data_IF_961637281117
#
_entry.id   IF_961637281117
#
_cell.length_a   1.000
_cell.length_b   1.000
_cell.length_c   1.000
_cell.angle_alpha   90.00
_cell.angle_beta   90.00
_cell.angle_gamma   90.00
#
_symmetry.space_group_name_H-M   'P 1'
#
loop_
_entity.id
_entity.type
_entity.pdbx_description
1 polymer ?
#
# COMPACT_ATOMS: atom_id res chain seq x y z
N UNK A 1 19.17 6.52 -27.54
CA UNK A 1 19.00 6.58 -26.44
C UNK A 1 17.63 7.11 -26.50
N UNK A 2 16.77 6.31 -26.32
CA UNK A 2 15.38 6.29 -26.04
C UNK A 2 15.15 6.33 -24.55
N UNK A 3 14.75 8.05 -24.23
CA UNK A 3 14.02 8.16 -23.37
C UNK A 3 12.87 7.81 -23.14
N UNK A 4 12.61 6.37 -22.54
CA UNK A 4 11.21 6.27 -22.26
C UNK A 4 9.76 6.72 -21.64
N UNK A 5 8.63 6.80 -22.71
CA UNK A 5 7.33 7.06 -22.27
C UNK A 5 6.88 7.50 -20.65
N UNK A 6 7.20 8.96 -20.83
CA UNK A 6 6.69 9.69 -19.44
C UNK A 6 5.33 9.68 -18.75
N UNK A 7 4.41 8.97 -18.88
CA UNK A 7 3.41 9.19 -18.30
C UNK A 7 2.84 8.72 -16.88
N UNK A 8 3.87 7.45 -16.80
CA UNK A 8 3.78 6.86 -15.66
C UNK A 8 4.13 7.27 -14.19
N UNK A 9 3.32 7.50 -12.96
CA UNK A 9 3.16 7.57 -11.56
C UNK A 9 3.44 8.53 -10.70
N UNK A 10 3.27 9.67 -10.85
CA UNK A 10 3.39 11.01 -10.25
C UNK A 10 1.57 10.93 -9.42
N UNK A 11 0.61 11.03 -10.15
CA UNK A 11 -0.38 9.91 -9.56
C UNK A 11 -0.50 8.98 -8.67
N UNK A 12 -0.05 8.06 -9.30
CA UNK A 12 0.17 6.66 -8.75
C UNK A 12 0.71 6.56 -7.26
N UNK A 13 1.82 7.39 -7.06
CA UNK A 13 2.51 7.53 -6.00
C UNK A 13 1.78 8.48 -4.75
N UNK A 14 1.42 9.48 -5.20
CA UNK A 14 0.26 10.70 -4.43
C UNK A 14 -0.72 9.94 -4.15
N UNK A 15 -1.42 9.08 -5.22
CA UNK A 15 -2.74 8.16 -4.64
C UNK A 15 -3.07 7.22 -2.98
N UNK A 16 -1.51 6.36 -3.52
CA UNK A 16 -0.76 5.54 -2.59
C UNK A 16 -0.84 6.20 -1.27
N UNK A 17 -0.26 7.68 -1.31
CA UNK A 17 0.21 8.15 -0.23
C UNK A 17 -1.02 8.81 0.65
N UNK A 18 -1.86 9.64 -0.51
CA UNK A 18 -3.34 9.64 0.06
C UNK A 18 -3.84 8.24 1.34
N UNK A 19 -3.76 6.71 0.87
CA UNK A 19 -4.53 6.03 1.01
C UNK A 19 -3.77 5.45 1.89
N UNK A 20 -2.31 5.66 2.49
CA UNK A 20 -1.53 4.90 3.86
C UNK A 20 -1.87 5.87 4.48
N UNK A 21 -2.04 6.93 4.57
CA UNK A 21 -2.02 8.32 5.14
C UNK A 21 -3.37 7.77 6.28
N UNK A 22 -4.29 7.83 5.44
CA UNK A 22 -6.04 7.43 6.02
C UNK A 22 -6.22 6.47 6.67
N UNK A 23 -5.06 5.59 6.44
CA UNK A 23 -4.75 3.81 7.08
C UNK A 23 -4.19 4.15 8.30
N UNK A 24 -3.09 4.66 8.31
CA UNK A 24 -2.00 5.31 9.47
C UNK A 24 -2.85 6.16 10.66
N UNK A 25 -3.73 7.09 10.00
CA UNK A 25 -4.66 7.87 10.78
C UNK A 25 -5.49 7.12 11.98
N UNK A 26 -6.15 6.15 11.37
CA UNK A 26 -7.10 5.49 12.38
C UNK A 26 -6.25 4.62 13.88
N UNK A 27 -5.25 4.74 13.48
CA UNK A 27 -4.10 3.98 14.91
C UNK A 27 -3.80 5.14 15.69
N UNK A 28 -4.08 6.62 15.54
CA UNK A 28 -3.79 7.49 15.66
C UNK A 28 -2.40 8.39 15.29
N UNK A 29 -2.25 7.43 14.39
CA UNK A 29 -0.41 7.31 13.76
C UNK A 29 0.16 6.57 14.20
N UNK A 30 1.12 6.00 13.39
CA UNK A 30 2.18 4.80 13.91
C UNK A 30 3.22 5.32 14.25
N UNK A 31 3.62 4.94 15.48
CA UNK A 31 5.39 4.99 15.83
C UNK A 31 6.18 3.87 16.00
N UNK A 32 5.70 2.89 16.47
CA UNK A 32 6.02 1.22 16.79
C UNK A 32 6.19 0.82 15.01
N UNK A 33 6.46 -0.03 14.51
CA UNK A 33 6.65 -0.84 13.74
C UNK A 33 6.09 -0.18 12.43
N UNK A 34 6.37 1.22 12.36
CA UNK A 34 6.19 2.03 11.44
C UNK A 34 6.61 1.09 9.94
N UNK A 35 7.27 0.46 9.58
CA UNK A 35 7.98 0.27 8.40
C UNK A 35 6.71 -1.32 7.88
N UNK A 36 6.61 -1.95 9.31
CA UNK A 36 5.71 -3.67 8.85
C UNK A 36 3.93 -2.33 8.71
N UNK A 37 3.33 -1.47 8.93
CA UNK A 37 2.47 -0.98 8.41
C UNK A 37 2.47 -0.12 7.27
N UNK A 38 3.68 0.37 6.92
CA UNK A 38 3.73 0.74 5.46
C UNK A 38 4.21 -0.41 4.75
N UNK A 39 4.51 -1.59 4.74
CA UNK A 39 4.40 -3.02 4.17
C UNK A 39 2.99 -3.22 3.98
N UNK A 40 2.17 -2.75 5.28
CA UNK A 40 0.84 -3.66 5.07
C UNK A 40 0.19 -2.66 3.91
N UNK A 41 0.52 -1.26 3.90
CA UNK A 41 -0.21 -0.20 3.08
C UNK A 41 -0.34 -0.92 1.54
N UNK A 42 1.13 -1.20 1.77
CA UNK A 42 1.76 -1.19 0.21
C UNK A 42 0.84 -2.74 -0.47
N UNK A 43 0.38 -4.21 0.35
CA UNK A 43 0.24 -5.34 -0.03
C UNK A 43 -1.68 -4.86 -0.02
N UNK A 44 -2.01 -4.08 0.70
CA UNK A 44 -3.42 -3.97 0.55
C UNK A 44 -3.70 -2.65 -0.86
N UNK A 45 -2.80 -2.25 -1.05
CA UNK A 45 -3.06 -1.16 -2.27
C UNK A 45 -3.56 -1.75 -3.60
N UNK A 46 -5.39 -1.23 -3.96
CA UNK A 46 -5.67 -1.56 -5.00
C UNK A 46 -5.91 -3.12 -4.65
N UNK A 47 -6.10 -3.85 -3.62
CA UNK A 47 -6.73 -5.05 -3.56
C UNK A 47 -8.44 -5.31 -2.75
N UNK A 48 -8.89 -5.74 -3.40
CA UNK A 48 -9.97 -6.29 -2.74
C UNK A 48 -10.35 -7.12 -1.48
N UNK A 49 -11.05 -7.00 -0.59
CA UNK A 49 -11.15 -8.07 0.15
C UNK A 49 -11.22 -9.16 -0.03
N UNK A 50 -11.78 -10.04 -1.22
CA UNK A 50 -11.25 -11.04 -1.23
C UNK A 50 -10.00 -12.23 -1.71
N UNK A 51 -9.04 -10.93 -2.14
CA UNK A 51 -7.80 -11.19 -2.88
C UNK A 51 -7.02 -11.11 -1.67
N UNK A 52 -7.33 -10.08 -0.95
CA UNK A 52 -6.46 -10.38 0.97
C UNK A 52 -6.80 -11.01 1.71
N UNK A 53 -8.37 -11.59 1.51
CA UNK A 53 -7.87 -13.41 2.73
C UNK A 53 -7.51 -14.33 2.05
N UNK A 54 -7.62 -14.43 0.67
CA UNK A 54 -6.98 -15.40 -0.32
C UNK A 54 -5.40 -15.39 -0.15
N UNK A 55 -4.72 -14.16 -0.08
CA UNK A 55 -3.56 -14.10 0.42
C UNK A 55 -3.23 -14.25 1.50
N UNK A 56 -3.65 -13.91 2.54
CA UNK A 56 -3.12 -13.75 4.07
C UNK A 56 -3.46 -15.21 4.20
N UNK A 57 -4.38 -16.22 3.74
CA UNK A 57 -4.37 -17.42 3.79
C UNK A 57 -3.23 -18.08 3.37
N UNK A 58 -2.53 -18.44 2.37
CA UNK A 58 -1.27 -18.46 1.54
C UNK A 58 -0.62 -18.04 2.81
N UNK A 59 -0.18 -17.06 3.36
CA UNK A 59 1.18 -16.77 4.37
C UNK A 59 0.76 -17.30 5.59
N UNK A 60 -0.21 -18.09 6.31
CA UNK A 60 -0.74 -18.60 7.38
C UNK A 60 -0.44 -20.18 7.31
N UNK A 61 -0.70 -20.43 6.12
CA UNK A 61 -0.26 -22.21 5.76
C UNK A 61 1.02 -22.38 4.94
#
# INVERSE_FOLDING_TARGET
PAFVDGTIHINGIESFWSFAKRRLAKFNGTRANFELHLKECEWRWGKDHSMLVKELNRLLV
#
